data_IF_475804750368
#
_entry.id   IF_475804750368
#
_cell.length_a   1.000
_cell.length_b   1.000
_cell.length_c   1.000
_cell.angle_alpha   90.00
_cell.angle_beta   90.00
_cell.angle_gamma   90.00
#
_symmetry.space_group_name_H-M   'P 1'
#
loop_
_entity.id
_entity.type
_entity.pdbx_description
1 polymer ?
#
# COMPACT_ATOMS: atom_id res chain seq x y z
N UNK A 1 -8.63 -9.82 -2.27
CA UNK A 1 -7.79 -8.71 -2.82
C UNK A 1 -8.35 -7.92 -1.81
N UNK A 2 -7.14 -6.78 -1.22
CA UNK A 2 -7.77 -5.63 -0.48
C UNK A 2 -7.81 -4.84 -1.08
N UNK A 3 -8.86 -3.37 -0.77
CA UNK A 3 -8.66 -2.92 -1.38
C UNK A 3 -7.28 -1.64 -0.93
N UNK A 4 -6.97 -0.95 -2.06
CA UNK A 4 -6.11 0.10 -2.20
C UNK A 4 -5.79 0.79 -0.52
N UNK A 5 -7.05 1.20 0.04
CA UNK A 5 -7.43 2.07 1.32
C UNK A 5 -7.11 1.16 2.04
N UNK A 6 -7.39 -0.35 2.17
CA UNK A 6 -6.86 -1.32 2.95
C UNK A 6 -5.69 -1.63 3.51
N UNK A 7 -4.70 -2.22 2.08
CA UNK A 7 -3.50 -1.40 2.28
C UNK A 7 -2.60 -0.14 3.12
N UNK A 8 -3.03 0.39 2.96
CA UNK A 8 -2.50 1.98 3.79
C UNK A 8 -2.84 1.80 4.97
N UNK A 9 -3.86 1.53 5.48
CA UNK A 9 -4.30 1.43 6.89
C UNK A 9 -3.72 0.07 7.62
N UNK A 10 -3.37 -0.78 6.77
CA UNK A 10 -2.61 -1.61 7.19
C UNK A 10 -0.89 -1.99 7.38
N UNK A 11 -0.85 -0.87 6.54
CA UNK A 11 0.59 -0.19 6.57
C UNK A 11 0.72 0.57 7.95
N UNK A 12 0.03 0.91 7.96
CA UNK A 12 0.04 2.30 9.35
C UNK A 12 -0.26 1.37 10.73
N UNK A 13 -1.10 0.50 10.60
CA UNK A 13 -1.54 -0.40 11.65
C UNK A 13 -0.31 -1.42 12.28
N UNK A 14 0.35 -1.94 10.76
CA UNK A 14 2.12 -2.65 10.87
C UNK A 14 2.64 -1.57 11.19
N UNK A 15 2.81 -0.35 11.16
CA UNK A 15 4.00 0.11 11.87
C UNK A 15 3.70 0.37 13.25
N UNK A 16 2.30 0.64 13.72
CA UNK A 16 1.96 1.11 15.13
C UNK A 16 2.27 2.43 15.24
N UNK A 17 1.89 3.30 14.15
CA UNK A 17 1.02 4.68 14.05
C UNK A 17 0.19 5.11 14.07
N UNK A 18 -0.39 6.08 14.59
CA UNK A 18 -1.31 6.78 14.51
C UNK A 18 -1.65 7.57 12.86
N UNK A 19 -2.80 8.12 13.12
CA UNK A 19 -2.77 8.47 11.18
C UNK A 19 -2.04 9.70 11.29
N UNK A 20 -1.97 11.04 12.28
CA UNK A 20 -1.27 11.64 12.65
C UNK A 20 0.13 11.65 12.47
N UNK A 21 0.80 10.58 12.60
CA UNK A 21 2.05 10.31 12.87
C UNK A 21 2.66 9.76 11.59
N UNK A 22 1.27 8.97 11.21
CA UNK A 22 1.56 8.21 9.70
C UNK A 22 1.35 9.70 8.48
N UNK A 23 0.44 10.54 8.21
CA UNK A 23 0.35 11.58 8.06
C UNK A 23 1.43 12.67 8.16
N UNK A 24 2.51 12.64 9.23
CA UNK A 24 4.10 13.29 9.51
C UNK A 24 5.05 12.75 8.56
N UNK A 25 4.80 11.44 8.90
CA UNK A 25 5.72 10.70 8.14
C UNK A 25 6.10 10.75 6.42
N UNK A 26 4.76 10.88 6.15
CA UNK A 26 4.45 11.09 4.35
C UNK A 26 4.39 12.71 3.96
N UNK A 27 4.41 13.76 4.59
CA UNK A 27 4.46 15.09 4.68
C UNK A 27 3.42 15.17 3.89
N UNK A 28 2.43 15.02 4.81
CA UNK A 28 0.73 15.28 4.04
C UNK A 28 -0.08 15.53 5.71
N UNK A 29 -1.37 15.99 5.44
CA UNK A 29 -2.11 16.23 5.66
C UNK A 29 -3.10 14.89 7.25
N UNK A 30 -3.59 14.55 7.79
CA UNK A 30 -4.02 13.73 8.73
C UNK A 30 -5.38 13.38 8.16
N UNK A 31 -6.10 14.62 7.34
CA UNK A 31 -7.13 14.31 6.96
C UNK A 31 -6.88 13.52 5.38
N UNK A 32 -6.15 13.81 5.17
CA UNK A 32 -6.24 13.22 3.63
C UNK A 32 -5.52 11.66 3.97
N UNK A 33 -4.77 11.79 5.21
CA UNK A 33 -4.73 9.96 5.48
C UNK A 33 -6.14 9.24 5.79
N UNK A 34 -7.09 10.07 6.31
CA UNK A 34 -8.24 9.70 7.30
C UNK A 34 -9.06 9.20 5.53
N UNK A 35 -9.26 10.43 4.73
CA UNK A 35 -10.25 10.41 3.40
C UNK A 35 -9.48 9.10 2.50
N UNK A 36 -7.74 8.52 2.46
CA UNK A 36 -7.13 7.54 1.59
C UNK A 36 -7.47 6.19 2.44
N UNK A 37 -7.15 5.98 3.57
CA UNK A 37 -7.48 5.05 4.52
C UNK A 37 -9.42 4.36 4.57
N UNK A 38 -10.23 5.31 4.40
CA UNK A 38 -11.22 5.29 4.06
C UNK A 38 -11.95 5.06 2.70
N UNK A 39 -10.96 5.38 1.84
CA UNK A 39 -11.03 5.17 0.10
C UNK A 39 -12.10 6.32 -0.39
N UNK A 40 -12.53 7.51 0.35
CA UNK A 40 -13.01 8.39 -0.32
C UNK A 40 -12.00 9.24 -1.02
N UNK A 41 -10.91 9.50 -1.04
CA UNK A 41 -9.75 9.94 -2.07
C UNK A 41 -8.92 8.83 -2.28
N UNK A 42 -8.84 9.02 -4.16
CA UNK A 42 -7.86 8.31 -4.67
C UNK A 42 -6.26 8.83 -4.50
N UNK A 43 -5.42 7.78 -4.43
CA UNK A 43 -4.22 8.47 -3.97
C UNK A 43 -3.06 9.04 -5.44
N UNK A 44 -2.74 9.76 -5.18
CA UNK A 44 -1.56 10.10 -6.51
C UNK A 44 -0.52 9.72 -6.46
N UNK A 45 0.10 9.99 -7.98
CA UNK A 45 1.36 9.57 -8.13
C UNK A 45 2.81 10.03 -6.83
N UNK A 46 2.36 11.17 -6.38
CA UNK A 46 3.30 11.78 -5.48
C UNK A 46 3.31 10.85 -4.16
N UNK A 47 1.74 10.70 -3.82
CA UNK A 47 1.64 9.97 -2.41
C UNK A 47 2.13 8.71 -2.52
N UNK A 48 2.22 7.81 -3.46
CA UNK A 48 2.57 6.63 -4.19
C UNK A 48 4.55 6.43 -4.37
N UNK A 49 5.41 7.51 -4.79
CA UNK A 49 5.96 7.72 -4.68
C UNK A 49 6.80 8.53 -3.00
N UNK A 50 6.23 8.40 -1.99
CA UNK A 50 6.22 8.96 -0.71
C UNK A 50 6.37 7.61 0.29
N UNK A 51 5.41 7.27 -0.50
CA UNK A 51 5.15 5.48 1.04
C UNK A 51 6.06 4.65 0.25
N UNK A 52 6.32 4.71 -1.30
CA UNK A 52 7.60 3.63 -1.46
C UNK A 52 8.81 3.93 -0.69
N UNK A 53 9.36 5.50 -0.53
CA UNK A 53 10.38 6.24 -0.07
C UNK A 53 10.15 5.78 1.47
N UNK A 54 9.04 5.65 2.28
CA UNK A 54 9.22 5.51 3.47
C UNK A 54 9.14 3.62 3.92
N UNK A 55 8.31 3.30 2.95
CA UNK A 55 8.67 1.85 3.04
C UNK A 55 10.09 1.05 2.45
N UNK A 56 10.44 1.77 1.83
CA UNK A 56 12.19 1.81 1.34
C UNK A 56 11.90 0.23 0.52
N UNK A 57 11.24 0.91 -0.58
CA UNK A 57 10.81 -0.48 -1.61
C UNK A 57 10.12 0.50 -2.85
N UNK A 58 10.95 -0.08 -4.05
CA UNK A 58 10.30 0.59 -5.26
C UNK A 58 8.96 0.72 -5.84
N UNK A 59 8.39 1.71 -6.37
CA UNK A 59 6.97 2.00 -6.03
C UNK A 59 5.95 0.96 -6.86
N UNK A 60 6.86 0.09 -8.03
CA UNK A 60 6.49 -1.18 -8.85
C UNK A 60 5.75 -2.23 -7.52
N UNK A 61 6.81 -2.39 -6.35
CA UNK A 61 6.30 -3.11 -5.40
C UNK A 61 4.65 -2.44 -4.60
N UNK A 62 4.11 -1.23 -5.15
CA UNK A 62 2.80 -1.04 -4.59
C UNK A 62 1.61 -0.66 -5.30
N UNK A 63 2.19 -0.48 -6.52
CA UNK A 63 0.86 -0.48 -7.90
C UNK A 63 0.09 -1.59 -8.27
N UNK A 64 0.94 -2.37 -8.08
CA UNK A 64 -0.30 -3.78 -7.86
C UNK A 64 -1.51 -3.20 -7.28
N UNK A 65 -1.41 -3.14 -6.20
CA UNK A 65 -2.51 -2.84 -5.11
C UNK A 65 -3.47 -1.82 -5.57
N UNK A 66 -3.04 -0.91 -6.72
CA UNK A 66 -4.18 0.20 -7.14
C UNK A 66 -5.07 0.16 -7.53
N UNK A 67 -5.53 -1.23 -8.14
CA UNK A 67 -7.09 -1.66 -9.04
C UNK A 67 -6.82 -1.31 -10.24
N UNK A 68 -5.31 -1.70 -10.92
CA UNK A 68 -5.00 -1.68 -12.14
C UNK A 68 -6.08 -2.97 -12.83
N UNK A 69 -5.85 -4.18 -12.46
CA UNK A 69 -6.62 -5.48 -12.32
C UNK A 69 -8.30 -5.46 -11.52
N UNK A 70 -8.81 -5.52 -12.43
CA UNK A 70 -10.24 -5.58 -11.29
C UNK A 70 -10.47 -7.44 -11.40
N UNK A 71 -11.32 -7.84 -11.00
CA UNK A 71 -11.48 -8.89 -10.60
C UNK A 71 -11.84 -9.50 -12.14
N UNK A 72 -12.90 -9.07 -12.78
CA UNK A 72 -12.94 -9.28 -14.43
C UNK A 72 -11.96 -9.60 -15.11
N UNK A 73 -10.73 -8.57 -15.15
CA UNK A 73 -9.86 -8.93 -15.79
C UNK A 73 -8.99 -10.08 -15.50
N UNK A 74 -8.69 -10.18 -14.23
CA UNK A 74 -8.22 -11.90 -13.76
C UNK A 74 -8.84 -13.02 -14.25
N UNK A 75 -10.39 -13.04 -14.67
CA UNK A 75 -10.80 -14.03 -15.37
C UNK A 75 -10.01 -14.00 -16.67
N UNK A 76 -10.16 -13.22 -17.51
CA UNK A 76 -9.44 -13.63 -18.86
C UNK A 76 -8.44 -13.82 -18.97
N UNK A 77 -7.54 -13.94 -18.32
CA UNK A 77 -6.25 -14.20 -18.28
C UNK A 77 -6.01 -15.97 -18.30
N UNK A 78 -5.23 -16.41 -18.49
CA UNK A 78 -4.83 -18.09 -18.53
C UNK A 78 -4.29 -18.21 -16.86
N UNK A 79 -4.84 -19.65 -16.50
CA UNK A 79 -4.55 -20.32 -15.39
C UNK A 79 -3.51 -20.23 -14.41
N UNK A 80 -2.35 -20.20 -15.31
CA UNK A 80 -0.82 -20.11 -15.07
C UNK A 80 -0.32 -18.70 -14.83
N UNK A 81 -0.76 -17.46 -15.65
CA UNK A 81 -1.05 -15.96 -15.48
C UNK A 81 -1.56 -16.04 -14.38
N UNK A 82 -2.68 -15.84 -13.89
CA UNK A 82 -3.42 -15.74 -12.69
C UNK A 82 -2.52 -16.51 -11.50
N UNK A 83 -2.12 -17.63 -11.61
CA UNK A 83 -1.19 -17.97 -10.38
C UNK A 83 -0.08 -17.06 -9.96
N UNK A 84 1.18 -16.60 -11.38
CA UNK A 84 1.93 -16.07 -11.26
C UNK A 84 1.55 -14.38 -10.74
N UNK A 85 0.24 -14.06 -10.93
CA UNK A 85 0.08 -12.80 -10.37
C UNK A 85 -0.23 -12.62 -9.11
N UNK A 86 -1.01 -13.61 -8.41
CA UNK A 86 -1.18 -14.42 -6.99
C UNK A 86 -0.49 -14.64 -6.20
N UNK A 87 0.51 -15.13 -6.49
CA UNK A 87 1.88 -15.42 -6.57
C UNK A 87 3.00 -14.03 -5.42
N UNK A 88 2.71 -13.28 -7.37
CA UNK A 88 3.32 -11.81 -6.97
C UNK A 88 2.75 -10.89 -5.87
N UNK A 89 1.31 -10.91 -5.94
CA UNK A 89 0.82 -10.04 -4.83
C UNK A 89 0.82 -10.67 -3.30
N UNK A 90 1.24 -11.70 -2.76
CA UNK A 90 1.56 -12.33 -1.94
C UNK A 90 2.96 -12.05 -1.32
N UNK A 91 4.22 -12.08 -2.65
CA UNK A 91 5.02 -11.95 -2.14
C UNK A 91 5.69 -9.89 -1.77
N UNK A 92 4.16 -9.51 -2.65
CA UNK A 92 4.45 -8.25 -2.43
C UNK A 92 4.47 -7.57 -0.96
N UNK A 93 3.12 -8.14 -0.70
CA UNK A 93 2.37 -8.38 0.64
C UNK A 93 3.30 -8.48 1.79
N UNK A 94 4.24 -9.64 1.54
CA UNK A 94 5.19 -9.96 3.08
C UNK A 94 5.92 -9.38 3.04
N UNK A 95 6.58 -8.25 2.14
CA UNK A 95 7.48 -7.50 1.29
C UNK A 95 7.60 -5.82 2.22
N UNK A 96 6.35 -5.42 2.26
CA UNK A 96 5.47 -4.67 2.33
C UNK A 96 5.23 -4.52 3.83
N UNK A 97 4.66 -5.73 4.54
CA UNK A 97 4.60 -5.89 6.13
C UNK A 97 5.38 -5.71 6.56
N UNK A 98 6.51 -6.49 6.04
CA UNK A 98 8.04 -6.47 6.51
C UNK A 98 8.85 -5.21 7.07
N UNK A 99 8.92 -4.26 5.65
CA UNK A 99 9.01 -2.88 5.66
C UNK A 99 8.18 -1.80 6.89
N UNK A 100 7.03 -2.05 6.77
CA UNK A 100 6.18 -1.22 7.49
C UNK A 100 6.08 -1.35 9.24
N UNK A 101 6.68 -2.69 9.81
CA UNK A 101 6.96 -3.07 11.24
C UNK A 101 8.31 -2.40 11.29
N UNK A 102 9.40 -2.11 10.25
CA UNK A 102 10.34 -1.38 10.73
C UNK A 102 10.25 0.39 10.91
N UNK A 103 9.19 0.76 10.15
CA UNK A 103 8.99 2.42 10.40
C UNK A 103 9.26 2.87 11.45
N UNK A 104 8.50 2.26 12.70
CA UNK A 104 8.64 3.12 14.19
C UNK A 104 9.90 2.96 14.53
N UNK A 105 11.19 2.34 14.06
CA UNK A 105 12.41 1.96 14.67
C UNK A 105 12.96 3.60 14.05
N UNK A 106 12.35 4.28 13.24
CA UNK A 106 13.00 5.39 12.36
C UNK A 106 11.88 6.85 12.94
N UNK A 107 10.87 6.57 13.31
CA UNK A 107 10.30 8.03 13.79
C UNK A 107 10.09 8.14 15.24
N UNK A 108 11.23 8.59 15.77
CA UNK A 108 11.70 9.28 17.01
C UNK A 108 11.39 10.78 16.56
#
# INVERSE_FOLDING_TARGET
MYSFYQLIKKIREESGLTQEEFAKSLGVSKVLISMVETGQKKVSKSFIIKLAKLLNVHPASITPFLHIYSSKELNKISPIEKKLVLWGEEMQKILIKKRAKKIKKYVK
#
